data_IF_639829944956
#
_entry.id   IF_639829944956
#
_cell.length_a   1.000
_cell.length_b   1.000
_cell.length_c   1.000
_cell.angle_alpha   90.00
_cell.angle_beta   90.00
_cell.angle_gamma   90.00
#
_symmetry.space_group_name_H-M   'P 1'
#
loop_
_entity.id
_entity.type
_entity.pdbx_description
1 polymer ?
#
# COMPACT_ATOMS: atom_id res chain seq x y z
N UNK A 1 -2.30 12.40 4.70
CA UNK A 1 -1.28 12.79 5.73
C UNK A 1 -1.19 11.03 6.32
N UNK A 2 -0.03 10.61 6.20
CA UNK A 2 0.34 9.39 7.04
C UNK A 2 0.70 9.29 8.27
N UNK A 3 0.45 8.70 9.41
CA UNK A 3 0.21 8.85 10.66
C UNK A 3 1.89 8.51 11.05
N UNK A 4 2.07 9.02 12.39
CA UNK A 4 3.59 8.69 12.82
C UNK A 4 3.90 7.18 12.81
N UNK A 5 2.58 6.29 13.45
CA UNK A 5 2.78 4.99 13.56
C UNK A 5 3.29 4.11 12.29
N UNK A 6 2.65 4.69 11.08
CA UNK A 6 2.22 4.12 9.64
C UNK A 6 3.79 4.38 9.30
N UNK A 7 4.38 5.90 9.20
CA UNK A 7 5.49 6.15 8.57
C UNK A 7 6.25 4.99 9.51
N UNK A 8 6.63 4.90 11.01
CA UNK A 8 7.75 3.95 11.66
C UNK A 8 7.42 2.75 10.65
N UNK A 9 6.10 2.04 10.63
CA UNK A 9 6.10 1.22 10.52
C UNK A 9 7.12 0.36 8.93
N UNK A 10 6.82 1.52 7.89
CA UNK A 10 6.76 1.25 6.19
C UNK A 10 8.55 1.35 7.08
N UNK A 11 9.25 2.18 7.49
CA UNK A 11 10.51 2.41 7.09
C UNK A 11 11.32 1.10 8.39
N UNK A 12 10.62 0.31 8.96
CA UNK A 12 10.82 -0.83 9.97
C UNK A 12 10.56 -2.18 8.51
N UNK A 13 10.14 -2.13 7.69
CA UNK A 13 9.75 -2.92 6.57
C UNK A 13 10.75 -2.79 5.55
N UNK A 14 11.12 -2.21 5.48
CA UNK A 14 12.20 -1.90 4.40
C UNK A 14 13.42 -2.69 4.41
N UNK A 15 13.68 -2.90 6.18
CA UNK A 15 15.00 -3.81 6.44
C UNK A 15 14.55 -5.24 6.62
N UNK A 16 15.52 -6.14 6.16
CA UNK A 16 15.43 -7.66 6.34
C UNK A 16 14.92 -8.11 7.49
N UNK A 17 15.58 -7.22 9.05
CA UNK A 17 15.39 -7.52 10.05
C UNK A 17 13.59 -7.20 10.23
N UNK A 18 13.76 -6.28 10.23
CA UNK A 18 12.38 -5.33 10.69
C UNK A 18 11.01 -6.39 10.09
N UNK A 19 11.09 -7.17 8.72
CA UNK A 19 9.71 -8.16 8.18
C UNK A 19 9.63 -9.47 8.94
N UNK A 20 10.58 -9.71 10.05
CA UNK A 20 10.11 -11.10 10.26
C UNK A 20 9.61 -10.47 11.96
N UNK A 21 10.11 -9.24 12.25
CA UNK A 21 9.80 -9.07 13.14
C UNK A 21 8.29 -8.16 13.64
N UNK A 22 8.13 -7.63 12.41
CA UNK A 22 6.60 -7.09 12.41
C UNK A 22 5.50 -8.26 11.45
N UNK A 23 5.82 -8.98 11.19
CA UNK A 23 5.04 -10.09 10.51
C UNK A 23 4.40 -10.12 9.51
N UNK A 24 5.31 -8.96 9.03
CA UNK A 24 4.51 -7.80 7.56
C UNK A 24 5.42 -7.75 6.47
N UNK A 25 5.11 -7.73 5.01
CA UNK A 25 6.43 -6.81 3.94
C UNK A 25 5.73 -5.80 3.58
N UNK A 26 6.66 -4.90 2.97
CA UNK A 26 6.44 -3.85 1.90
C UNK A 26 6.54 -3.95 0.62
N UNK A 27 5.43 -4.08 -0.16
CA UNK A 27 4.91 -4.24 -1.55
C UNK A 27 4.94 -2.81 -2.02
N UNK A 28 5.93 -2.32 -3.17
CA UNK A 28 6.25 -0.63 -3.87
C UNK A 28 6.13 -0.80 -5.35
N UNK A 29 5.03 -0.24 -5.84
CA UNK A 29 5.13 -0.32 -7.14
C UNK A 29 4.07 -0.65 -7.61
N UNK A 30 3.34 -0.26 -8.36
CA UNK A 30 1.78 -0.52 -9.40
C UNK A 30 2.04 -2.15 -10.03
N UNK A 31 2.75 -2.46 -10.05
CA UNK A 31 2.83 -3.97 -11.32
C UNK A 31 3.01 -5.22 -10.07
N UNK A 32 3.93 -4.96 -9.20
CA UNK A 32 4.02 -5.69 -7.79
C UNK A 32 2.83 -5.71 -6.87
N UNK A 33 2.50 -4.55 -6.78
CA UNK A 33 1.27 -4.39 -5.91
C UNK A 33 -0.04 -4.97 -6.31
N UNK A 34 -0.30 -5.07 -7.66
CA UNK A 34 -1.02 -5.52 -8.57
C UNK A 34 -0.94 -7.20 -8.66
N UNK A 35 0.19 -7.74 -8.48
CA UNK A 35 0.32 -9.33 -8.84
C UNK A 35 0.39 -9.89 -6.95
N UNK A 36 0.72 -8.66 -6.36
CA UNK A 36 0.30 -8.75 -5.02
C UNK A 36 -1.32 -9.33 -4.20
N UNK A 37 -2.20 -7.95 -5.18
CA UNK A 37 -3.23 -8.56 -4.87
C UNK A 37 -4.06 -8.69 -5.50
N UNK A 38 -3.54 -9.87 -6.56
CA UNK A 38 -4.51 -10.95 -7.33
C UNK A 38 -4.15 -12.30 -6.85
N UNK A 39 -2.43 -12.50 -6.20
CA UNK A 39 -2.49 -13.63 -5.25
C UNK A 39 -2.96 -13.73 -4.30
N UNK A 40 -3.76 -12.80 -4.09
CA UNK A 40 -4.81 -12.97 -2.55
C UNK A 40 -4.12 -12.60 -1.20
N UNK A 41 -3.75 -11.46 -1.35
CA UNK A 41 -2.43 -11.13 -0.28
C UNK A 41 -3.38 -10.30 0.64
N UNK A 42 -3.27 -10.88 1.94
CA UNK A 42 -3.86 -10.04 3.17
C UNK A 42 -3.45 -8.76 3.38
N UNK A 43 -4.10 -7.68 3.25
CA UNK A 43 -3.05 -6.24 2.41
C UNK A 43 -4.04 -5.92 4.40
N UNK A 44 -2.99 -5.25 5.13
CA UNK A 44 -3.03 -4.60 5.73
C UNK A 44 -3.34 -2.97 6.02
N UNK A 45 -2.53 -2.71 4.94
CA UNK A 45 -2.91 -1.18 4.98
C UNK A 45 -2.34 -0.96 3.26
N UNK A 46 -2.75 0.25 2.45
CA UNK A 46 -2.29 0.57 1.68
C UNK A 46 -2.00 2.43 1.24
N UNK A 47 -1.12 2.79 0.50
CA UNK A 47 -0.47 4.48 0.22
C UNK A 47 -0.59 4.20 -0.78
N UNK A 48 -0.66 5.49 -1.37
CA UNK A 48 -0.58 5.93 -2.71
C UNK A 48 -0.66 7.27 -3.05
N UNK A 49 -0.19 7.52 -4.02
CA UNK A 49 -0.06 8.77 -4.65
C UNK A 49 -1.47 9.11 -5.18
N UNK A 50 -1.31 10.59 -5.23
CA UNK A 50 -2.74 11.11 -6.69
C UNK A 50 -1.70 10.54 -8.16
N UNK A 51 -0.73 10.65 -8.05
CA UNK A 51 -0.31 9.99 -9.66
C UNK A 51 -0.18 8.89 -9.93
N UNK A 52 -0.84 8.07 -8.78
CA UNK A 52 -1.30 6.55 -9.23
C UNK A 52 -2.63 6.61 -10.02
N UNK A 53 -3.26 7.92 -10.48
CA UNK A 53 -4.52 7.38 -11.16
C UNK A 53 -4.16 8.28 -12.92
N UNK A 54 -2.53 8.29 -13.18
CA UNK A 54 -2.50 9.13 -14.49
C UNK A 54 -1.95 8.01 -15.00
N UNK A 55 -1.99 6.94 -14.90
CA UNK A 55 -1.65 5.49 -15.67
C UNK A 55 -2.96 5.02 -15.56
N UNK A 56 -3.05 4.04 -16.79
CA UNK A 56 -4.30 3.21 -16.69
C UNK A 56 -3.91 1.97 -15.94
N UNK A 57 -2.90 1.18 -15.65
CA UNK A 57 -1.95 0.73 -14.92
C UNK A 57 -2.97 0.44 -13.44
N UNK A 58 -2.30 2.06 -12.99
CA UNK A 58 -2.82 2.76 -11.51
C UNK A 58 -4.16 2.99 -11.63
N UNK A 59 -4.88 3.39 -12.29
CA UNK A 59 -6.28 3.35 -12.41
C UNK A 59 -6.93 2.24 -11.71
N UNK A 60 -6.34 0.90 -12.85
CA UNK A 60 -6.97 -0.44 -12.95
C UNK A 60 -6.71 -1.05 -11.43
N UNK A 61 -5.56 -0.93 -10.92
CA UNK A 61 -4.60 -1.22 -9.76
C UNK A 61 -5.80 -0.50 -8.18
N UNK A 62 -6.04 0.92 -8.71
CA UNK A 62 -6.97 1.75 -7.35
C UNK A 62 -8.38 1.24 -7.56
N UNK A 63 -8.88 0.95 -8.59
CA UNK A 63 -10.09 -0.13 -8.78
C UNK A 63 -10.66 -1.05 -8.16
N UNK A 64 -9.16 -1.99 -8.18
CA UNK A 64 -9.22 -3.06 -7.79
C UNK A 64 -9.23 -3.31 -6.37
N UNK A 65 -8.94 -2.25 -5.84
CA UNK A 65 -8.65 -2.21 -4.33
C UNK A 65 -9.45 -1.62 -3.66
N UNK A 66 -10.55 -0.67 -4.27
CA UNK A 66 -11.59 -0.59 -3.83
C UNK A 66 -12.87 -1.26 -3.71
N UNK A 67 -12.98 -1.96 -4.97
CA UNK A 67 -13.84 -3.81 -4.71
C UNK A 67 -13.47 -4.48 -3.73
N UNK A 68 -12.61 -4.30 -3.21
CA UNK A 68 -11.81 -5.37 -2.05
C UNK A 68 -12.41 -4.60 -0.47
N UNK A 69 -12.06 -3.19 -0.42
CA UNK A 69 -12.47 -2.67 0.53
C UNK A 69 -14.03 -2.83 1.41
N UNK A 70 -14.41 -3.05 0.13
CA UNK A 70 -16.14 -3.64 0.12
C UNK A 70 -16.40 -4.61 0.76
N UNK A 71 -15.46 -5.95 0.24
CA UNK A 71 -15.20 -7.01 0.87
C UNK A 71 -14.65 -7.54 2.14
N UNK A 72 -13.73 -6.71 2.72
CA UNK A 72 -13.28 -7.44 3.78
C UNK A 72 -13.10 -5.38 4.59
N UNK A 73 -13.82 -5.72 6.40
CA UNK A 73 -13.86 -4.81 6.75
C UNK A 73 -12.80 -4.22 7.28
N UNK A 74 -11.26 -4.04 7.01
CA UNK A 74 -10.61 -2.70 7.37
C UNK A 74 -9.21 -2.84 6.52
N UNK A 75 -9.38 -2.97 5.71
CA UNK A 75 -7.76 -1.73 4.36
C UNK A 75 -8.46 -0.62 4.75
N UNK A 76 -7.04 0.29 5.24
CA UNK A 76 -7.36 1.63 5.21
C UNK A 76 -6.45 1.92 3.71
N UNK A 77 -7.12 3.04 3.04
CA UNK A 77 -6.13 3.62 1.75
C UNK A 77 -5.84 4.49 2.39
N UNK A 78 -4.64 5.44 2.33
CA UNK A 78 -3.98 7.05 2.93
C UNK A 78 -3.64 7.19 1.30
N UNK A 79 -4.01 8.42 1.08
CA UNK A 79 -3.34 9.09 0.02
C UNK A 79 -1.80 9.87 0.74
N UNK A 80 -0.73 10.36 -0.24
CA UNK A 80 0.48 10.59 0.08
C UNK A 80 0.41 12.20 -1.40
N UNK A 81 0.62 13.27 -0.44
CA UNK A 81 0.74 14.06 -1.29
C UNK A 81 2.43 14.36 -1.78
N UNK A 82 2.85 15.19 -2.68
CA UNK A 82 4.53 15.09 -3.09
C UNK A 82 5.09 15.79 -2.09
N UNK A 83 4.80 16.57 -1.28
CA UNK A 83 5.63 17.21 -0.36
C UNK A 83 5.85 16.30 0.79
N UNK A 84 5.50 15.16 1.25
CA UNK A 84 5.86 14.13 1.96
C UNK A 84 6.83 12.78 1.63
N UNK A 85 7.31 13.35 0.64
CA UNK A 85 8.41 12.18 0.17
C UNK A 85 9.82 12.87 0.04
N UNK A 86 10.25 14.29 1.37
CA UNK A 86 11.69 14.71 1.14
C UNK A 86 12.26 14.03 2.51
#
# INVERSE_FOLDING_TARGET
>A
MLSKNRRQLIERLKTRKGRPREGLVLVEGVRASAEALAAGADIRFVVRSPRLLDTEAGRTLASALTGRELQTDGVAVTELTDVELA
#
